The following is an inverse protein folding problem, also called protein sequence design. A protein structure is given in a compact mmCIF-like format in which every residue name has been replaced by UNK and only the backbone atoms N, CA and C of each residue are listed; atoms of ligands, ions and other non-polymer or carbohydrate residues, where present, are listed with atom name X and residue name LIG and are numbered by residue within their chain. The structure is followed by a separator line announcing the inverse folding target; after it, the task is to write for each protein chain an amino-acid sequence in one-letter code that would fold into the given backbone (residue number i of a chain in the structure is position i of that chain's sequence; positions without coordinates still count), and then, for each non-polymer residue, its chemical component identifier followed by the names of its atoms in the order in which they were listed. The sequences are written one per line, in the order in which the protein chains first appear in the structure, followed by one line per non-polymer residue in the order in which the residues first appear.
data_IF_512963953196
#
_entry.id   IF_512963953196
#
_cell.length_a   1.000
_cell.length_b   1.000
_cell.length_c   1.000
_cell.angle_alpha   90.00
_cell.angle_beta   90.00
_cell.angle_gamma   90.00
#
_symmetry.space_group_name_H-M   'P 1'
#
loop_
_entity.id
_entity.type
_entity.pdbx_description
1 polymer ?
#
# COMPACT_ATOMS: atom_id res chain seq x y z
N UNK A 1 -2.26 -19.50 14.33
CA UNK A 1 -1.78 -18.08 13.99
C UNK A 1 -2.38 -17.54 12.98
N UNK A 2 -3.55 -17.67 12.90
CA UNK A 2 -4.94 -16.72 12.21
C UNK A 2 -4.56 -15.41 11.91
N UNK A 3 -4.30 -14.55 11.07
CA UNK A 3 -3.45 -13.36 10.45
C UNK A 3 -5.21 -12.56 10.95
N UNK A 4 -6.06 -11.92 11.65
CA UNK A 4 -7.37 -11.74 11.64
C UNK A 4 -7.31 -10.33 11.14
N UNK A 5 -7.42 -10.45 9.67
CA UNK A 5 -7.54 -8.78 9.20
C UNK A 5 -8.66 -8.66 9.23
N UNK A 6 -8.89 -7.40 10.05
CA UNK A 6 -10.14 -6.99 9.89
C UNK A 6 -10.82 -6.63 8.55
N UNK A 7 -12.12 -7.13 8.80
CA UNK A 7 -12.96 -7.26 7.71
C UNK A 7 -13.37 -5.46 7.39
N UNK A 8 -12.47 -4.63 6.70
CA UNK A 8 -12.82 -3.81 5.98
C UNK A 8 -14.29 -3.58 5.44
N UNK A 9 -15.22 -2.77 5.57
CA UNK A 9 -16.42 -3.36 4.91
C UNK A 9 -16.37 -2.79 3.63
N UNK A 10 -15.96 -3.17 2.85
CA UNK A 10 -16.02 -2.94 1.26
C UNK A 10 -17.41 -3.31 0.81
N UNK A 11 -17.95 -2.34 1.01
CA UNK A 11 -19.11 -1.93 -0.38
C UNK A 11 -19.05 -2.47 -1.69
N UNK A 12 -17.82 -2.37 -2.20
CA UNK A 12 -17.03 -2.90 -3.77
C UNK A 12 -16.23 -4.15 -3.62
N UNK A 13 -16.05 -4.87 -4.16
CA UNK A 13 -14.84 -5.67 -4.74
C UNK A 13 -14.28 -4.51 -5.63
N UNK A 14 -12.90 -4.97 -4.60
CA UNK A 14 -11.22 -4.06 -5.15
C UNK A 14 -11.33 -4.97 -6.41
N UNK A 15 -10.96 -3.81 -7.73
CA UNK A 15 -10.19 -4.37 -8.97
C UNK A 15 -9.41 -5.89 -8.68
N UNK A 16 -9.27 -6.57 -9.87
CA UNK A 16 -8.25 -7.49 -9.72
C UNK A 16 -6.61 -6.95 -10.16
N UNK A 17 -6.51 -5.95 -10.46
CA UNK A 17 -5.10 -5.05 -10.76
C UNK A 17 -4.69 -5.22 -9.24
N UNK A 18 -4.34 -6.24 -8.62
CA UNK A 18 -3.79 -5.62 -7.21
C UNK A 18 -2.46 -6.04 -7.59
N UNK A 19 -1.69 -4.81 -7.39
CA UNK A 19 -0.17 -4.26 -7.48
C UNK A 19 0.53 -4.76 -5.99
N UNK A 20 1.42 -5.41 -5.51
CA UNK A 20 1.54 -5.28 -4.32
C UNK A 20 2.41 -4.28 -3.99
N UNK A 21 2.82 -3.72 -2.52
CA UNK A 21 3.40 -2.78 -2.07
C UNK A 21 4.11 -2.69 -1.08
N UNK A 22 5.23 -2.26 -0.86
CA UNK A 22 6.26 -2.00 0.23
C UNK A 22 6.51 -0.63 0.47
N UNK A 23 5.96 -0.44 1.74
CA UNK A 23 7.19 0.32 2.77
C UNK A 23 8.37 0.44 2.49
N UNK A 24 9.24 1.36 2.33
CA UNK A 24 10.86 1.05 2.20
C UNK A 24 11.31 1.54 3.75
N UNK A 25 10.15 2.44 4.53
CA UNK A 25 11.15 2.78 5.92
C UNK A 25 11.14 1.92 6.87
N UNK A 26 9.13 1.04 7.27
CA UNK A 26 9.00 0.00 7.93
C UNK A 26 9.22 -1.38 7.55
N UNK A 27 9.76 -1.31 6.51
CA UNK A 27 9.97 -2.60 5.40
C UNK A 27 8.28 -3.70 5.35
N UNK A 28 7.70 -3.22 5.55
CA UNK A 28 6.24 -4.07 5.44
C UNK A 28 5.88 -4.44 4.16
N UNK A 29 5.40 -5.50 3.75
CA UNK A 29 4.83 -5.72 2.63
C UNK A 29 3.19 -5.49 2.67
N UNK A 30 2.75 -4.92 1.90
CA UNK A 30 1.22 -5.04 1.69
C UNK A 30 0.77 -5.42 0.50
N UNK A 31 -0.46 -6.35 0.34
CA UNK A 31 -1.00 -6.89 -0.65
C UNK A 31 -1.47 -5.74 -2.03
N UNK A 32 -1.69 -4.75 -1.61
CA UNK A 32 -2.04 -3.30 -2.32
C UNK A 32 -2.28 -1.89 -1.74
N UNK A 33 -2.15 -0.81 -2.12
CA UNK A 33 -2.17 0.37 -1.56
C UNK A 33 -3.30 0.55 -0.84
N UNK A 34 -3.91 -0.57 -0.52
CA UNK A 34 -5.21 0.42 0.25
C UNK A 34 -5.46 -0.08 1.56
N UNK A 35 -4.77 -1.35 1.42
CA UNK A 35 -4.32 -2.41 2.75
C UNK A 35 -3.13 -1.69 3.14
N UNK A 36 -2.20 -1.11 2.87
CA UNK A 36 -0.82 -0.10 3.33
C UNK A 36 -1.75 1.57 3.76
N UNK A 37 -2.37 1.60 3.10
CA UNK A 37 -3.05 3.17 3.68
C UNK A 37 -3.88 2.89 4.99
N UNK A 38 -4.67 1.59 5.24
CA UNK A 38 -5.93 1.16 6.38
C UNK A 38 -4.69 0.73 7.22
N UNK A 39 -3.75 0.33 7.20
CA UNK A 39 -2.57 -0.16 8.25
C UNK A 39 -1.69 1.11 8.75
N UNK A 40 -1.59 2.14 7.85
CA UNK A 40 -0.85 3.38 8.45
C UNK A 40 -2.01 4.24 9.43
N UNK A 41 -3.28 4.07 9.07
CA UNK A 41 -4.44 4.94 9.71
C UNK A 41 -4.07 4.50 11.52
N UNK A 42 -3.40 3.19 11.65
CA UNK A 42 -3.37 2.31 13.10
C UNK A 42 -1.93 3.44 13.33
N UNK A 43 -0.97 3.63 12.56
CA UNK A 43 -0.15 3.84 12.83
C UNK A 43 0.12 6.13 12.77
N UNK A 44 -1.27 6.15 13.29
CA UNK A 44 -1.39 8.13 13.36
C UNK A 44 -1.34 8.07 11.88
N UNK A 45 -0.49 7.48 10.72
CA UNK A 45 -0.21 8.43 9.14
C UNK A 45 -1.43 8.12 8.20
N UNK A 46 -2.07 9.13 8.22
CA UNK A 46 -3.05 9.57 7.01
C UNK A 46 -2.61 9.77 5.47
N UNK A 47 -2.59 8.72 4.61
CA UNK A 47 -2.29 8.32 3.31
C UNK A 47 -3.33 7.63 2.61
N UNK A 48 -3.41 9.07 1.49
CA UNK A 48 -4.43 8.08 0.14
C UNK A 48 -3.84 7.35 -0.13
N UNK A 49 -4.39 5.91 -0.42
CA UNK A 49 -3.93 5.03 -1.57
C UNK A 49 -3.22 5.43 -3.20
N UNK A 50 -3.93 6.55 -3.52
CA UNK A 50 -3.38 7.36 -4.95
C UNK A 50 -2.29 8.39 -4.37
N UNK A 51 -1.54 8.49 -3.13
CA UNK A 51 -0.33 9.14 -3.03
C UNK A 51 0.68 7.87 -3.30
N UNK A 52 -0.02 6.73 -2.40
CA UNK A 52 0.91 5.95 -2.82
C UNK A 52 1.30 5.71 -4.13
N UNK A 53 0.35 5.29 -4.65
CA UNK A 53 0.46 5.06 -6.52
C UNK A 53 1.03 5.99 -6.83
N UNK A 54 0.72 7.16 -6.73
CA UNK A 54 2.19 8.31 -7.24
C UNK A 54 3.38 8.39 -7.03
N UNK A 55 3.66 8.26 -5.83
CA UNK A 55 5.15 7.46 -5.24
C UNK A 55 5.66 6.32 -5.87
N UNK A 56 4.98 4.93 -5.92
CA UNK A 56 5.28 4.14 -6.43
C UNK A 56 5.63 4.20 -8.01
N UNK A 57 4.72 5.32 -8.53
CA UNK A 57 5.12 5.67 -10.13
C UNK A 57 6.51 6.64 -10.16
N UNK A 58 6.98 7.06 -8.99
CA UNK A 58 7.91 7.88 -9.20
C UNK A 58 7.25 9.66 -9.58
N UNK A 59 6.01 9.51 -9.64
CA UNK A 59 5.74 10.96 -9.76
C UNK A 59 5.71 12.02 -7.89
N UNK A 60 5.77 11.21 -6.62
CA UNK A 60 6.18 11.55 -5.81
C UNK A 60 7.28 11.15 -5.66
N UNK A 61 7.79 11.81 -4.33
CA UNK A 61 9.07 11.27 -3.30
C UNK A 61 8.27 10.72 -2.28
N UNK A 62 7.69 10.81 -1.45
CA UNK A 62 7.01 10.53 -0.16
C UNK A 62 5.37 10.63 -0.43
N UNK A 63 4.74 9.84 1.14
CA UNK A 63 3.21 10.22 0.72
C UNK A 63 3.21 9.09 2.56
N UNK A 64 2.84 9.98 2.66
CA UNK A 64 2.01 9.87 4.06
C UNK A 64 3.82 9.97 5.03
N UNK A 65 4.54 10.51 4.57
CA UNK A 65 6.14 10.55 5.08
C UNK A 65 6.74 9.44 4.79
N UNK A 66 6.15 8.48 4.45
CA UNK A 66 6.72 7.50 4.32
C UNK A 66 7.21 7.23 2.69
N UNK A 67 8.35 6.10 2.44
CA UNK A 67 8.95 5.98 0.82
C UNK A 67 8.16 4.59 0.38
N UNK A 68 7.56 4.77 -0.53
CA UNK A 68 6.40 3.24 -1.36
C UNK A 68 7.39 3.18 -2.31
N UNK A 69 7.38 1.75 -2.91
CA UNK A 69 7.57 0.70 -3.68
C UNK A 69 6.97 -0.48 -4.52
N UNK A 70 6.34 -0.54 -5.83
CA UNK A 70 5.97 -1.72 -6.19
C UNK A 70 6.80 -2.86 -6.11
N UNK A 71 6.40 -4.00 -5.43
CA UNK A 71 7.10 -5.29 -5.12
C UNK A 71 6.83 -6.13 -6.40
N UNK A 72 6.11 -6.27 -7.46
CA UNK A 72 5.71 -6.66 -8.80
C UNK A 72 6.58 -6.25 -9.79
N UNK A 73 7.11 -5.31 -9.50
CA UNK A 73 7.43 -4.61 -10.40
C UNK A 73 9.09 -5.08 -11.18
N UNK A 74 9.27 -6.17 -10.15
CA UNK A 74 11.04 -6.83 -10.40
C UNK A 74 10.97 -7.91 -11.79
N UNK A 75 9.63 -8.48 -12.20
CA UNK A 75 10.17 -9.07 -12.95
C UNK A 75 9.53 -8.76 -14.59
N UNK A 76 10.22 -8.16 -14.94
CA UNK A 76 10.49 -7.96 -17.05
C UNK A 76 11.02 -6.91 -17.38
N UNK A 77 12.56 -7.60 -17.84
CA UNK A 77 13.05 -6.69 -18.47
C UNK A 77 14.21 -7.75 -19.16
#
# INVERSE_FOLDING_TARGET
MEKNTKPVLRRHPPPQNRKQVRCIDTGVIYDCVRDAADMLIETEISVSPEDIRKVCLGRRMTAGRLRWEYVDDAIVK
#
